data_IF_425751892637
#
_entry.id   IF_425751892637
#
_cell.length_a   1.000
_cell.length_b   1.000
_cell.length_c   1.000
_cell.angle_alpha   90.00
_cell.angle_beta   90.00
_cell.angle_gamma   90.00
#
_symmetry.space_group_name_H-M   'P 1'
#
loop_
_entity.id
_entity.type
_entity.pdbx_description
1 polymer ?
#
# COMPACT_ATOMS: atom_id res chain seq x y z
N UNK A 1 -17.05 -12.12 -6.07
CA UNK A 1 -19.10 -12.07 -5.99
C UNK A 1 -19.49 -10.71 -6.29
N UNK A 2 -20.31 -10.22 -6.54
CA UNK A 2 -20.73 -9.08 -6.47
C UNK A 2 -21.74 -8.75 -5.12
N UNK A 3 -20.98 -7.55 -4.67
CA UNK A 3 -21.34 -7.27 -3.24
C UNK A 3 -22.14 -6.50 -3.38
N UNK A 4 -23.24 -5.74 -3.94
CA UNK A 4 -24.41 -4.75 -4.23
C UNK A 4 -25.01 -3.66 -2.83
N UNK A 5 -24.48 -4.83 -1.62
CA UNK A 5 -24.54 -4.08 -0.20
C UNK A 5 -23.38 -2.57 -0.58
N UNK A 6 -22.36 -2.87 -1.23
CA UNK A 6 -20.92 -1.95 -0.66
C UNK A 6 -21.75 -1.17 -1.94
N UNK A 7 -22.16 -1.22 -3.26
CA UNK A 7 -22.66 -0.39 -4.22
C UNK A 7 -23.16 1.01 -3.24
N UNK A 8 -22.92 2.25 -3.31
CA UNK A 8 -23.72 3.36 -2.49
C UNK A 8 -23.26 4.01 -1.70
N UNK A 9 -22.15 3.29 -1.16
CA UNK A 9 -21.81 4.24 0.24
C UNK A 9 -21.17 5.21 -0.05
N UNK A 10 -21.12 6.50 0.78
CA UNK A 10 -20.33 7.68 0.45
C UNK A 10 -19.23 7.94 0.59
N UNK A 11 -18.72 8.12 -1.00
CA UNK A 11 -17.06 8.85 -0.67
C UNK A 11 -16.55 9.49 0.74
N UNK A 12 -15.48 8.91 0.49
CA UNK A 12 -14.78 9.54 1.96
C UNK A 12 -13.91 10.60 1.86
N UNK A 13 -14.01 11.60 2.58
CA UNK A 13 -13.67 12.59 2.22
C UNK A 13 -11.57 13.17 2.54
N UNK A 14 -11.82 13.81 2.59
CA UNK A 14 -9.88 14.11 2.68
C UNK A 14 -9.24 13.49 4.20
N UNK A 15 -9.71 14.33 5.18
CA UNK A 15 -9.47 13.99 6.68
C UNK A 15 -9.46 12.92 7.32
N UNK A 16 -11.10 11.56 6.45
CA UNK A 16 -11.03 10.67 7.00
C UNK A 16 -9.85 9.74 5.96
N UNK A 17 -9.39 10.01 5.05
CA UNK A 17 -8.42 9.56 3.89
C UNK A 17 -6.60 9.66 4.97
N UNK A 18 -7.03 10.60 5.42
CA UNK A 18 -5.21 11.47 5.85
C UNK A 18 -5.15 10.48 7.54
N UNK A 19 -6.97 10.28 8.21
CA UNK A 19 -6.41 9.81 9.04
C UNK A 19 -6.15 8.50 9.13
N UNK A 20 -6.60 7.41 8.57
CA UNK A 20 -6.53 6.57 7.82
C UNK A 20 -4.45 5.92 7.54
N UNK A 21 -4.24 6.81 6.83
CA UNK A 21 -2.77 7.08 6.46
C UNK A 21 -1.79 7.12 7.24
N UNK A 22 -2.29 7.65 8.56
CA UNK A 22 -1.22 7.77 9.44
C UNK A 22 -1.23 6.72 10.24
N UNK A 23 -2.23 5.79 10.48
CA UNK A 23 -2.25 4.50 10.72
C UNK A 23 -1.70 3.58 10.19
N UNK A 24 -1.75 3.68 8.52
CA UNK A 24 -1.32 2.71 7.76
C UNK A 24 0.30 3.06 7.92
N UNK A 25 0.53 4.30 7.72
CA UNK A 25 2.04 4.48 7.88
C UNK A 25 3.12 3.63 9.01
N UNK A 26 1.93 3.34 10.52
CA UNK A 26 2.74 2.62 11.35
C UNK A 26 2.97 1.36 10.87
N UNK A 27 1.81 0.63 9.92
CA UNK A 27 1.98 -1.01 9.02
C UNK A 27 2.90 -0.74 8.25
N UNK A 28 2.92 0.59 7.40
CA UNK A 28 3.94 0.42 6.56
C UNK A 28 5.08 0.31 6.86
N UNK A 29 5.82 1.12 8.08
CA UNK A 29 7.44 1.38 8.64
C UNK A 29 7.11 -0.55 9.31
N UNK A 30 6.44 -0.79 9.81
CA UNK A 30 6.77 -2.38 10.32
C UNK A 30 6.82 -3.30 9.12
N UNK A 31 6.23 -3.39 8.19
CA UNK A 31 6.66 -4.07 6.74
C UNK A 31 8.19 -3.41 6.22
N UNK A 32 8.42 -2.42 5.74
CA UNK A 32 9.51 -1.60 6.13
C UNK A 32 10.75 -2.29 7.07
N UNK A 33 10.55 -2.13 8.11
CA UNK A 33 11.98 -2.56 8.55
C UNK A 33 11.84 -4.28 8.70
N UNK A 34 10.65 -4.96 8.66
CA UNK A 34 10.59 -6.20 8.58
C UNK A 34 11.62 -6.95 7.03
N UNK A 35 10.67 -6.08 6.10
CA UNK A 35 11.61 -6.65 4.59
C UNK A 35 12.91 -5.98 4.54
N UNK A 36 13.26 -5.15 5.43
CA UNK A 36 14.78 -4.29 5.81
C UNK A 36 16.04 -5.37 6.20
N UNK A 37 15.13 -6.17 7.21
CA UNK A 37 15.76 -6.75 8.02
C UNK A 37 16.05 -8.50 7.28
N UNK A 38 15.30 -8.82 5.93
CA UNK A 38 15.20 -9.74 6.04
C UNK A 38 15.87 -9.66 4.42
N UNK A 39 15.68 -8.07 3.44
CA UNK A 39 16.99 -8.21 2.64
C UNK A 39 18.78 -8.22 2.95
N UNK A 40 18.76 -7.20 4.14
CA UNK A 40 20.20 -7.05 4.41
C UNK A 40 20.62 -8.40 4.81
N UNK A 41 19.88 -9.21 5.41
CA UNK A 41 20.26 -10.93 6.09
C UNK A 41 20.65 -11.34 4.45
N UNK A 42 19.92 -11.38 3.57
CA UNK A 42 20.24 -12.03 1.98
C UNK A 42 21.18 -11.65 1.66
N UNK A 43 21.24 -10.30 1.59
CA UNK A 43 22.54 -9.42 1.26
C UNK A 43 24.14 -9.91 2.11
N UNK A 44 23.92 -9.76 2.77
CA UNK A 44 24.80 -10.36 4.06
C UNK A 44 25.41 -11.62 3.45
N UNK A 45 24.60 -12.78 3.43
CA UNK A 45 24.76 -14.08 3.32
C UNK A 45 25.61 -14.28 1.81
N UNK A 46 24.97 -13.81 1.00
CA UNK A 46 25.35 -13.35 -0.76
C UNK A 46 27.18 -12.90 -0.62
N UNK A 47 27.74 -11.70 0.23
CA UNK A 47 28.57 -11.04 0.81
C UNK A 47 29.54 -12.17 1.38
N UNK A 48 28.75 -13.04 2.33
CA UNK A 48 29.70 -13.50 3.26
C UNK A 48 30.39 -14.80 2.45
N UNK A 49 29.53 -15.58 1.30
CA UNK A 49 29.37 -16.68 0.16
C UNK A 49 30.38 -16.51 -0.73
N UNK A 50 31.04 -15.25 -0.91
CA UNK A 50 31.51 -14.56 -1.87
C UNK A 50 30.84 -14.11 -2.98
N UNK A 51 29.68 -14.64 -3.45
CA UNK A 51 28.65 -14.34 -4.69
C UNK A 51 28.74 -12.80 -4.95
N UNK A 52 28.77 -11.48 -3.88
CA UNK A 52 28.59 -10.16 -3.89
C UNK A 52 29.89 -9.59 -3.97
N UNK A 53 30.17 -8.54 -4.37
CA UNK A 53 31.80 -7.75 -3.87
C UNK A 53 31.42 -6.80 -2.58
N UNK A 54 32.08 -7.09 -1.94
CA UNK A 54 32.67 -5.66 -0.91
C UNK A 54 32.82 -4.30 -2.02
N UNK A 55 32.88 -4.21 -2.88
CA UNK A 55 33.63 -3.02 -4.01
C UNK A 55 34.23 -2.31 -3.01
N UNK A 56 35.20 -2.80 -2.37
CA UNK A 56 36.13 -2.01 -1.07
C UNK A 56 35.85 -1.30 -0.34
N UNK A 57 34.64 -1.51 0.17
CA UNK A 57 34.23 -0.95 1.89
C UNK A 57 34.45 -1.91 2.45
N UNK A 58 34.62 -1.29 3.64
CA UNK A 58 35.25 -1.99 4.87
C UNK A 58 33.90 -2.38 5.53
N UNK A 59 32.95 -2.11 5.43
CA UNK A 59 31.31 -2.47 6.19
C UNK A 59 30.23 -2.69 5.21
N UNK A 60 29.71 -3.55 5.40
CA UNK A 60 28.82 -4.88 4.44
C UNK A 60 27.58 -3.72 3.93
N UNK A 61 27.47 -2.70 5.40
CA UNK A 61 26.39 -1.84 5.20
C UNK A 61 26.56 -0.50 4.19
N UNK A 62 28.06 -0.46 4.05
CA UNK A 62 28.22 0.61 3.09
C UNK A 62 28.42 0.13 1.88
N UNK A 63 29.38 -1.06 1.44
CA UNK A 63 28.98 -1.33 0.49
C UNK A 63 27.64 -1.94 0.03
N UNK A 64 26.26 -1.79 0.91
CA UNK A 64 24.85 -1.92 0.31
C UNK A 64 24.49 -0.62 -0.08
N UNK A 65 24.52 0.59 0.65
CA UNK A 65 24.74 1.78 0.22
C UNK A 65 25.16 2.51 -0.91
N UNK A 66 26.65 2.46 -0.55
CA UNK A 66 27.36 3.26 -1.44
C UNK A 66 27.81 2.69 -2.99
N UNK A 67 27.22 1.32 -3.13
CA UNK A 67 27.33 0.75 -4.51
C UNK A 67 25.98 0.74 -5.19
N UNK A 68 25.94 2.07 -6.28
CA UNK A 68 24.48 2.07 -6.96
C UNK A 68 23.59 1.45 -6.98
N UNK A 69 23.37 0.03 -7.61
CA UNK A 69 23.49 -1.30 -7.96
C UNK A 69 22.60 -1.58 -6.84
N UNK A 70 23.69 -2.08 -5.57
CA UNK A 70 22.83 -2.60 -4.34
C UNK A 70 22.16 -1.96 -4.24
N UNK A 71 21.90 -0.68 -3.98
CA UNK A 71 21.11 0.19 -3.02
C UNK A 71 19.98 0.05 -4.15
N UNK A 72 20.02 0.54 -5.39
CA UNK A 72 18.45 0.22 -6.55
C UNK A 72 18.22 -1.05 -6.14
N UNK A 73 18.41 -1.69 -6.06
CA UNK A 73 17.80 -3.45 -6.08
C UNK A 73 17.25 -3.24 -4.72
N UNK A 74 18.05 -3.00 -3.39
CA UNK A 74 17.70 -2.77 -1.95
C UNK A 74 16.52 -2.12 -1.95
N UNK A 75 16.40 -0.84 -2.56
CA UNK A 75 15.47 0.07 -2.34
C UNK A 75 14.37 -0.65 -3.11
N UNK A 76 14.24 -1.31 -4.32
CA UNK A 76 13.07 -1.64 -5.08
C UNK A 76 12.74 -2.93 -4.14
N UNK A 77 13.11 -3.81 -3.60
CA UNK A 77 12.80 -4.67 -3.16
C UNK A 77 11.98 -4.31 -1.92
N UNK A 78 12.37 -3.37 -1.30
CA UNK A 78 11.85 -2.49 0.27
C UNK A 78 10.07 -2.01 -0.43
N UNK A 79 10.01 -1.11 -1.68
CA UNK A 79 9.29 -0.33 -2.10
C UNK A 79 8.44 -1.42 -3.02
N UNK A 80 8.66 -2.57 -3.47
CA UNK A 80 7.85 -3.84 -3.65
C UNK A 80 7.33 -4.43 -2.83
N UNK A 81 8.45 -5.11 -1.06
CA UNK A 81 7.23 -5.20 -0.24
C UNK A 81 6.27 -4.78 0.56
N UNK A 82 6.66 -3.55 0.15
CA UNK A 82 5.87 -2.60 1.09
C UNK A 82 4.30 -2.31 0.32
N UNK A 83 4.61 -2.19 -0.87
CA UNK A 83 3.99 -1.74 -2.03
C UNK A 83 3.25 -2.94 -2.17
N UNK A 84 3.22 -3.75 -2.07
CA UNK A 84 2.81 -5.21 -2.58
C UNK A 84 1.65 -5.81 -1.40
N UNK A 85 2.07 -5.12 0.21
CA UNK A 85 1.71 -5.37 1.61
C UNK A 85 0.02 -4.63 1.01
N UNK A 86 0.05 -4.00 0.62
CA UNK A 86 -1.21 -2.59 0.40
C UNK A 86 -2.02 -3.02 -0.83
N UNK A 87 -1.20 -3.30 -1.89
CA UNK A 87 -1.87 -4.00 -3.11
C UNK A 87 -2.70 -5.28 -2.32
N UNK A 88 -2.42 -5.92 -1.95
CA UNK A 88 -2.93 -7.54 -1.36
C UNK A 88 -4.20 -7.12 -0.75
N UNK A 89 -3.92 -6.37 0.59
CA UNK A 89 -5.21 -5.71 1.18
C UNK A 89 -6.32 -5.21 0.96
N UNK A 90 -5.85 -4.22 -0.28
CA UNK A 90 -6.63 -3.93 -1.12
C UNK A 90 -7.50 -4.85 -2.18
N UNK A 91 -6.63 -5.79 -2.75
CA UNK A 91 -7.37 -6.49 -3.66
C UNK A 91 -8.40 -7.67 -3.19
N UNK A 92 -8.07 -8.06 -2.12
CA UNK A 92 -8.45 -9.49 -1.04
C UNK A 92 -9.83 -8.67 -0.58
N UNK A 93 -9.68 -7.75 0.29
CA UNK A 93 -10.47 -7.18 1.70
C UNK A 93 -11.04 -5.84 0.85
N UNK A 94 -10.03 -5.32 0.01
CA UNK A 94 -10.55 -3.69 0.19
C UNK A 94 -10.16 -2.86 1.30
N UNK A 95 -9.56 -3.16 2.49
CA UNK A 95 -9.08 -2.42 3.72
C UNK A 95 -7.57 -2.64 4.02
N UNK A 96 -7.33 -1.98 4.47
CA UNK A 96 -5.83 -2.42 5.41
C UNK A 96 -6.06 -1.97 6.66
N UNK A 97 -5.67 -2.29 7.94
CA UNK A 97 -6.67 -2.29 9.59
C UNK A 97 -6.03 -0.63 10.18
N UNK A 98 -5.69 0.66 9.05
CA UNK A 98 -5.98 1.85 9.18
C UNK A 98 -6.86 1.74 8.67
N UNK A 99 -7.25 1.57 7.45
CA UNK A 99 -8.74 1.69 6.88
C UNK A 99 -9.74 1.61 7.39
N UNK A 100 -9.83 0.43 8.34
CA UNK A 100 -11.04 -0.53 9.08
C UNK A 100 -11.20 0.51 10.08
N UNK A 101 -9.94 1.34 11.05
CA UNK A 101 -10.17 2.13 11.61
C UNK A 101 -11.37 3.24 11.85
N UNK A 102 -11.06 3.81 10.65
CA UNK A 102 -11.70 4.73 9.74
C UNK A 102 -13.09 4.15 8.90
N UNK A 103 -13.94 3.15 9.45
CA UNK A 103 -14.27 2.63 7.95
C UNK A 103 -14.02 2.67 6.61
N UNK A 104 -13.15 2.82 6.10
CA UNK A 104 -12.89 3.05 4.99
C UNK A 104 -12.70 1.76 3.99
N UNK A 105 -13.37 1.69 3.15
CA UNK A 105 -13.16 0.77 1.77
C UNK A 105 -12.94 1.01 0.04
N UNK A 106 -11.74 0.96 -0.47
CA UNK A 106 -11.40 0.62 -1.60
C UNK A 106 -12.53 -0.07 -2.47
N UNK A 107 -12.85 -0.30 -3.26
CA UNK A 107 -13.57 -0.48 -4.21
C UNK A 107 -13.89 0.13 -5.54
N UNK A 108 -14.18 -0.76 -6.85
CA UNK A 108 -15.20 0.09 -7.86
C UNK A 108 -16.06 0.39 -7.20
N UNK A 109 -16.98 1.77 -8.36
CA UNK A 109 -17.87 1.94 -8.28
C UNK A 109 -18.92 1.32 -7.72
N UNK A 110 -19.18 -0.37 -8.41
CA UNK A 110 -20.14 -1.49 -8.60
C UNK A 110 -19.79 -2.16 -6.68
N UNK A 111 -19.35 -1.62 -6.45
CA UNK A 111 -19.15 -2.96 -5.00
C UNK A 111 -18.01 -3.58 -5.11
N UNK A 112 -17.12 -4.11 -6.02
CA UNK A 112 -16.53 -5.60 -6.55
C UNK A 112 -14.86 -4.75 -5.67
N UNK A 113 -14.04 -5.63 -5.42
CA UNK A 113 -13.04 -5.33 -4.90
C UNK A 113 -12.13 -5.45 -6.06
N UNK A 114 -11.22 -4.64 -5.72
CA UNK A 114 -9.95 -4.47 -7.02
C UNK A 114 -9.09 -5.93 -7.63
N UNK A 115 -8.89 -5.58 -8.89
CA UNK A 115 -7.79 -6.60 -9.39
C UNK A 115 -6.29 -6.42 -8.37
N UNK A 116 -5.47 -7.24 -8.79
CA UNK A 116 -4.29 -6.82 -7.97
C UNK A 116 -3.67 -5.52 -9.10
N UNK A 117 -3.48 -5.99 -10.21
CA UNK A 117 -3.13 -4.94 -11.14
C UNK A 117 -3.44 -3.59 -10.90
N UNK A 118 -4.88 -3.78 -10.43
CA UNK A 118 -5.84 -2.04 -10.49
C UNK A 118 -4.81 -1.79 -9.39
N UNK A 119 -5.07 -2.33 -8.43
CA UNK A 119 -4.30 -2.40 -7.00
C UNK A 119 -2.65 -1.49 -7.45
N UNK A 120 -1.81 -2.15 -7.88
CA UNK A 120 -0.29 -1.75 -7.86
C UNK A 120 -0.77 -0.37 -9.17
N UNK A 121 -1.69 -0.30 -10.06
CA UNK A 121 -1.65 0.92 -10.62
C UNK A 121 -1.95 2.75 -9.56
N UNK A 122 -3.16 2.02 -8.65
CA UNK A 122 -3.62 2.82 -7.53
C UNK A 122 -1.96 3.40 -7.06
N UNK A 123 -1.19 2.37 -6.55
CA UNK A 123 0.19 2.95 -6.09
C UNK A 123 1.03 4.11 -6.79
N UNK A 124 0.76 3.48 -8.03
CA UNK A 124 1.40 4.52 -9.28
C UNK A 124 0.85 5.73 -8.80
N UNK A 125 -0.59 5.87 -9.27
CA UNK A 125 -1.42 7.08 -9.32
C UNK A 125 -1.20 7.89 -8.08
N UNK A 126 -0.91 7.00 -6.91
CA UNK A 126 -1.05 7.68 -5.71
C UNK A 126 0.14 8.72 -5.50
N UNK A 127 1.16 8.72 -6.28
CA UNK A 127 2.31 9.41 -6.10
C UNK A 127 2.49 9.81 -4.61
N UNK A 128 3.10 8.73 -4.08
CA UNK A 128 3.34 8.78 -2.73
C UNK A 128 2.22 9.40 -1.49
N UNK A 129 1.15 9.54 -2.16
CA UNK A 129 -0.58 9.98 -0.87
C UNK A 129 -0.75 11.59 -1.80
N UNK A 130 0.07 12.03 -2.43
CA UNK A 130 -0.05 13.37 -2.61
C UNK A 130 -1.17 13.69 -3.66
N UNK A 131 -1.68 12.44 -4.59
CA UNK A 131 -2.89 12.33 -5.37
C UNK A 131 -4.04 12.44 -4.87
N UNK A 132 -3.66 12.29 -3.14
CA UNK A 132 -5.13 12.93 -2.43
C UNK A 132 -5.37 13.87 -2.42
N UNK A 133 -4.81 14.94 -1.98
CA UNK A 133 -4.64 16.55 -2.16
C UNK A 133 -6.08 17.04 -3.58
N UNK A 134 -5.61 16.34 -4.49
CA UNK A 134 -7.13 16.22 -5.62
C UNK A 134 -8.25 16.55 -4.79
N UNK A 135 -8.22 15.37 -3.62
CA UNK A 135 -10.09 15.77 -3.25
C UNK A 135 -9.97 16.99 -2.66
N UNK A 136 -9.42 18.17 -2.07
CA UNK A 136 -9.67 19.83 -1.38
C UNK A 136 -10.00 19.93 -2.87
N UNK A 137 -9.84 20.02 -3.77
CA UNK A 137 -10.65 20.51 -5.01
C UNK A 137 -11.54 19.87 -6.13
N UNK A 138 -11.71 19.06 -6.01
CA UNK A 138 -12.39 17.92 -5.94
C UNK A 138 -14.11 17.71 -5.58
N UNK A 139 -15.28 18.63 -6.10
CA UNK A 139 -15.90 18.25 -5.27
C UNK A 139 -16.81 16.85 -5.00
N UNK A 140 -16.13 15.69 -5.88
CA UNK A 140 -16.72 14.46 -6.35
C UNK A 140 -15.72 13.82 -5.34
N UNK A 141 -15.21 14.25 -4.24
CA UNK A 141 -14.44 13.33 -3.58
C UNK A 141 -13.45 12.45 -4.01
N UNK A 142 -13.16 12.55 -5.44
CA UNK A 142 -12.23 11.54 -6.04
C UNK A 142 -10.79 11.99 -5.73
N UNK A 143 -9.72 11.07 -5.25
CA UNK A 143 -8.83 11.38 -5.26
C UNK A 143 -8.03 11.00 -6.95
N UNK A 144 -6.85 11.75 -7.20
CA UNK A 144 -6.55 11.16 -8.55
C UNK A 144 -6.12 9.76 -8.67
N UNK A 145 -5.47 9.05 -8.08
CA UNK A 145 -5.48 7.26 -8.11
C UNK A 145 -6.80 6.60 -8.10
N UNK A 146 -7.83 7.37 -7.44
CA UNK A 146 -9.43 6.76 -7.81
C UNK A 146 -9.75 6.97 -9.48
N UNK A 147 -9.74 8.32 -9.54
CA UNK A 147 -10.51 8.68 -11.17
C UNK A 147 -9.59 7.50 -12.36
N UNK A 148 -7.98 8.03 -12.10
CA UNK A 148 -6.70 6.93 -12.73
C UNK A 148 -7.37 5.33 -13.39
N UNK A 149 -7.72 5.24 -11.55
CA UNK A 149 -8.08 3.19 -11.80
C UNK A 149 -9.46 3.13 -11.70
N UNK A 150 -10.42 4.13 -12.15
CA UNK A 150 -11.58 3.97 -12.30
C UNK A 150 -12.35 2.74 -10.77
N UNK A 151 -11.73 3.21 -9.84
CA UNK A 151 -12.10 2.96 -8.14
C UNK A 151 -12.62 4.18 -7.38
N UNK A 152 -13.02 3.93 -6.10
CA UNK A 152 -13.61 4.89 -5.13
C UNK A 152 -12.94 4.60 -3.86
N UNK A 153 -12.74 5.31 -2.89
CA UNK A 153 -13.05 4.95 -1.10
C UNK A 153 -13.50 5.66 -0.63
N UNK A 154 -15.01 4.50 -0.22
CA UNK A 154 -15.82 4.51 0.60
C UNK A 154 -15.68 4.69 1.77
N UNK A 155 -17.52 5.03 2.56
CA UNK A 155 -17.52 4.97 3.61
C UNK A 155 -18.28 4.25 4.59
N UNK A 156 -17.65 3.06 4.99
CA UNK A 156 -18.29 2.26 5.36
C UNK A 156 -19.74 2.36 6.85
N UNK A 157 -20.98 1.97 6.97
CA UNK A 157 -21.74 1.65 8.10
C UNK A 157 -20.93 0.73 8.99
N UNK A 158 -21.10 0.72 10.58
CA UNK A 158 -20.74 0.40 11.35
C UNK A 158 -20.50 -1.02 11.21
N UNK A 159 -22.39 -1.52 10.95
CA UNK A 159 -22.35 -2.88 10.61
C UNK A 159 -21.73 -3.48 9.13
N UNK A 160 -21.27 -2.90 8.34
CA UNK A 160 -20.57 -3.01 7.07
C UNK A 160 -19.33 -3.29 7.18
N UNK A 161 -18.48 -2.14 8.22
CA UNK A 161 -17.38 -2.72 8.27
C UNK A 161 -16.65 -3.65 9.50
N UNK A 162 -17.80 -4.50 10.28
CA UNK A 162 -17.52 -5.72 10.53
C UNK A 162 -16.69 -7.08 10.04
N UNK A 163 -15.91 -7.38 11.07
CA UNK A 163 -15.05 -8.74 10.27
C UNK A 163 -16.29 -9.89 10.06
N UNK A 164 -17.30 -10.29 10.72
CA UNK A 164 -17.76 -11.29 10.25
C UNK A 164 -18.31 -10.44 8.75
N UNK A 165 -18.53 -9.71 8.31
CA UNK A 165 -19.06 -9.08 6.73
C UNK A 165 -17.85 -9.85 5.76
N UNK A 166 -16.78 -9.64 6.30
CA UNK A 166 -15.77 -10.13 5.47
C UNK A 166 -15.50 -11.54 4.66
N UNK A 167 -15.83 -11.00 3.30
CA UNK A 167 -15.75 -12.76 2.54
C UNK A 167 -14.63 -12.61 2.18
N UNK A 168 -13.01 -12.30 2.38
CA UNK A 168 -11.63 -12.03 1.56
C UNK A 168 -11.05 -13.30 2.40
N UNK A 169 -11.59 -14.94 2.64
CA UNK A 169 -10.99 -15.56 2.85
C UNK A 169 -11.78 -16.75 1.56
#
# INVERSE_FOLDING_TARGET
MLNSEHANFPRAGFFRRLGAAIYDLLLALAVYMFAGAIGFGIFFGLTSSGLVSMNGFEHISDALNGTPIYHGIYQLWLALCVGTFYALFWSRGGQTLGMRAWRLKIQHPNGQNLSLITAYARIIWSLLGVGNLWILINTDKLALQDMMTRSEVVVLSKEANQMRNWHGA
#
